data_IF_108710438353
#
_entry.id   IF_108710438353
#
_cell.length_a   1.000
_cell.length_b   1.000
_cell.length_c   1.000
_cell.angle_alpha   90.00
_cell.angle_beta   90.00
_cell.angle_gamma   90.00
#
_symmetry.space_group_name_H-M   'P 1'
#
loop_
_entity.id
_entity.type
_entity.pdbx_description
1 polymer ?
#
# COMPACT_ATOMS: atom_id res chain seq x y z
N UNK A 1 6.85 21.45 -11.51
CA UNK A 1 5.75 21.11 -10.96
C UNK A 1 5.82 19.66 -10.07
N UNK A 2 4.69 19.76 -9.07
CA UNK A 2 5.24 18.91 -8.33
C UNK A 2 5.01 18.11 -8.60
N UNK A 3 5.06 16.07 -8.40
CA UNK A 3 4.65 15.27 -8.40
C UNK A 3 3.67 14.96 -7.76
N UNK A 4 2.39 13.53 -8.74
CA UNK A 4 1.38 13.16 -7.80
C UNK A 4 1.81 12.67 -6.84
N UNK A 5 0.90 12.00 -5.92
CA UNK A 5 1.16 11.49 -4.72
C UNK A 5 -0.16 11.00 -4.46
N UNK A 6 -0.62 9.80 -4.47
CA UNK A 6 -1.90 8.63 -4.69
C UNK A 6 -1.38 7.77 -2.90
N UNK A 7 -2.18 7.97 -1.67
CA UNK A 7 -2.50 6.85 -0.67
C UNK A 7 -3.67 6.03 -0.63
N UNK A 8 -3.26 4.94 -0.41
CA UNK A 8 -4.61 3.67 -0.50
C UNK A 8 -4.75 3.67 1.45
N UNK A 9 -5.22 5.00 2.20
CA UNK A 9 -6.03 4.37 3.50
C UNK A 9 -6.93 3.08 3.85
N UNK A 10 -6.51 1.74 4.38
CA UNK A 10 -6.98 0.89 4.38
C UNK A 10 -7.97 0.63 5.35
N UNK A 11 -8.18 1.94 6.59
CA UNK A 11 -8.95 2.36 7.85
C UNK A 11 -8.43 0.70 8.62
N UNK A 12 -9.34 0.88 9.42
CA UNK A 12 -9.40 -0.53 10.38
C UNK A 12 -9.85 -2.01 9.19
N UNK A 13 -9.42 -2.12 8.20
CA UNK A 13 -9.54 -3.41 7.15
C UNK A 13 -8.51 -4.80 7.62
N UNK A 14 -8.89 -5.98 6.79
CA UNK A 14 -7.84 -6.75 6.67
C UNK A 14 -7.47 -7.68 7.66
N UNK A 15 -6.83 -9.04 7.56
CA UNK A 15 -6.65 -9.42 8.35
C UNK A 15 -5.02 -9.27 7.81
N UNK A 16 -3.88 -9.68 8.64
CA UNK A 16 -2.65 -9.35 8.21
C UNK A 16 -2.26 -10.03 6.54
N UNK A 17 -2.70 -11.19 6.70
CA UNK A 17 -2.64 -12.20 5.17
C UNK A 17 -3.12 -11.56 4.11
N UNK A 18 -4.45 -10.89 4.14
CA UNK A 18 -4.58 -9.84 3.21
C UNK A 18 -4.00 -9.06 3.10
N UNK A 19 -3.28 -8.21 3.90
CA UNK A 19 -2.83 -6.64 3.80
C UNK A 19 -1.64 -7.07 3.15
N UNK A 20 -0.71 -8.50 3.62
CA UNK A 20 0.40 -8.48 2.79
C UNK A 20 0.40 -9.00 1.23
N UNK A 21 -1.10 -9.62 0.63
CA UNK A 21 -1.04 -9.82 -0.42
C UNK A 21 -1.62 -8.68 -0.92
N UNK A 22 -2.81 -7.68 -0.46
CA UNK A 22 -2.66 -6.34 -1.10
C UNK A 22 -1.62 -5.81 -1.64
N UNK A 23 -0.75 -5.21 -0.58
CA UNK A 23 0.25 -4.61 -0.58
C UNK A 23 1.50 -5.18 -1.88
N UNK A 24 1.44 -6.16 -1.80
CA UNK A 24 2.41 -7.11 -2.85
C UNK A 24 1.84 -6.61 -4.36
N UNK A 25 0.17 -6.71 -4.02
CA UNK A 25 -0.18 -6.68 -5.59
C UNK A 25 -0.45 -4.98 -6.34
N UNK A 26 -0.35 -4.16 -5.03
CA UNK A 26 -0.52 -2.57 -5.56
C UNK A 26 0.62 -2.32 -5.87
N UNK A 27 1.97 -2.69 -5.05
CA UNK A 27 2.77 -2.79 -5.93
C UNK A 27 3.30 -2.99 -7.03
N UNK A 28 3.19 -4.67 -7.51
CA UNK A 28 3.62 -4.86 -8.96
C UNK A 28 2.39 -4.25 -9.82
N UNK A 29 0.82 -3.73 -9.17
CA UNK A 29 0.47 -3.14 -10.38
C UNK A 29 0.93 -1.50 -10.82
N UNK A 30 1.83 -0.97 -9.65
CA UNK A 30 1.78 0.40 -10.26
C UNK A 30 3.11 0.58 -10.12
N UNK A 31 3.89 -0.47 -10.46
CA UNK A 31 5.74 -0.44 -11.15
C UNK A 31 5.37 0.62 -12.48
N UNK A 32 6.38 1.01 -12.28
CA UNK A 32 6.58 2.58 -13.23
C UNK A 32 5.27 3.80 -13.01
N UNK A 33 4.78 3.34 -12.34
CA UNK A 33 3.43 4.69 -12.66
C UNK A 33 4.37 6.41 -12.46
N UNK A 34 3.78 7.14 -13.17
CA UNK A 34 3.90 8.47 -13.29
C UNK A 34 3.71 9.46 -12.01
N UNK A 35 3.44 8.59 -10.50
CA UNK A 35 3.34 9.49 -9.79
C UNK A 35 3.74 8.46 -8.56
N UNK A 36 4.13 9.21 -6.96
CA UNK A 36 3.87 8.36 -6.12
C UNK A 36 3.48 7.56 -5.35
N UNK A 37 3.44 6.31 -4.83
CA UNK A 37 2.14 5.37 -4.46
C UNK A 37 2.48 4.88 -3.34
N UNK A 38 1.86 5.04 -1.94
CA UNK A 38 1.50 4.75 -1.24
C UNK A 38 0.44 3.90 -0.52
N UNK A 39 0.69 2.63 0.73
CA UNK A 39 -0.55 1.79 0.95
C UNK A 39 -0.29 2.85 2.85
N UNK A 40 -1.90 2.84 3.38
CA UNK A 40 -1.98 2.91 5.21
C UNK A 40 -2.43 1.61 5.95
N UNK A 41 -2.34 0.69 5.86
CA UNK A 41 -2.38 -0.47 6.82
C UNK A 41 -2.69 0.18 8.06
N UNK A 42 -3.57 -0.73 8.71
CA UNK A 42 -3.99 -1.11 10.49
C UNK A 42 -2.30 -1.12 10.54
N UNK A 43 -2.46 -0.74 12.23
CA UNK A 43 -0.68 -0.12 12.44
C UNK A 43 -0.17 -1.62 12.73
N UNK A 44 -1.62 -3.00 13.17
CA UNK A 44 -0.58 -3.96 13.65
C UNK A 44 0.17 -4.89 12.19
N UNK A 45 -0.08 -4.52 11.36
CA UNK A 45 0.35 -4.65 9.78
C UNK A 45 1.22 -4.34 9.14
N UNK A 46 1.82 -3.16 9.86
CA UNK A 46 2.84 -2.97 9.30
C UNK A 46 4.00 -4.01 8.92
N UNK A 47 4.30 -4.39 9.87
CA UNK A 47 5.36 -5.05 9.45
C UNK A 47 5.26 -6.05 8.52
N UNK A 48 4.13 -6.83 8.62
CA UNK A 48 3.35 -7.77 7.10
C UNK A 48 3.74 -7.30 5.73
N UNK A 49 3.21 -5.73 5.70
CA UNK A 49 3.14 -4.75 4.38
C UNK A 49 4.62 -4.07 4.43
N UNK A 50 5.59 -3.98 5.38
CA UNK A 50 7.10 -3.08 4.23
C UNK A 50 7.58 -3.65 3.76
N UNK A 51 7.77 -4.95 3.13
CA UNK A 51 8.48 -5.68 2.17
C UNK A 51 7.91 -6.03 0.67
#
# INVERSE_FOLDING_TARGET
MRRPFIAGNWKMNTTEAEAAELARGVARATAGAPCDVAVCPPFSHLAAVRD
#
